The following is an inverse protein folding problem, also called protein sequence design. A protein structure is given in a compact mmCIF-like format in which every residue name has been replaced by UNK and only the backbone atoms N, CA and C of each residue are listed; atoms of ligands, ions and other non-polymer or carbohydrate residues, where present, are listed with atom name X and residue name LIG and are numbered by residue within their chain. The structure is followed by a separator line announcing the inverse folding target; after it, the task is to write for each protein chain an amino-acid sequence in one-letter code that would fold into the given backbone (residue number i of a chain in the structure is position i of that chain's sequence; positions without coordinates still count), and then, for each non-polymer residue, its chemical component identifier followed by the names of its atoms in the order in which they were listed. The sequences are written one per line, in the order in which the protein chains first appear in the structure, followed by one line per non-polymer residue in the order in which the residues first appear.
data_IF_985150523394
#
_entry.id   IF_985150523394
#
_cell.length_a   1.000
_cell.length_b   1.000
_cell.length_c   1.000
_cell.angle_alpha   90.00
_cell.angle_beta   90.00
_cell.angle_gamma   90.00
#
_symmetry.space_group_name_H-M   'P 1'
#
loop_
_entity.id
_entity.type
_entity.pdbx_description
1 polymer ?
#
# COMPACT_ATOMS: atom_id res chain seq x y z
N UNK A 1 20.15 7.67 11.46
CA UNK A 1 20.98 8.52 10.48
C UNK A 1 19.86 9.72 10.13
N UNK A 2 18.43 9.74 10.14
CA UNK A 2 18.19 10.43 9.87
C UNK A 2 17.72 11.47 10.97
N UNK A 3 17.62 11.01 11.91
CA UNK A 3 17.78 11.39 13.10
C UNK A 3 18.64 12.36 14.16
N UNK A 4 19.86 12.08 13.28
CA UNK A 4 21.15 12.59 13.96
C UNK A 4 21.35 13.84 13.14
N UNK A 5 20.85 13.70 12.08
CA UNK A 5 21.16 14.51 10.48
C UNK A 5 20.21 15.59 11.07
N UNK A 6 18.74 15.76 11.47
CA UNK A 6 17.90 16.59 11.60
C UNK A 6 18.13 17.24 13.10
N UNK A 7 18.57 16.61 14.21
CA UNK A 7 19.42 17.31 15.41
C UNK A 7 20.09 17.96 14.88
N UNK A 8 21.80 18.03 13.96
CA UNK A 8 22.64 18.41 13.23
C UNK A 8 22.18 20.04 12.34
N UNK A 9 21.17 19.51 11.55
CA UNK A 9 20.82 20.66 11.02
C UNK A 9 20.24 21.66 12.03
N UNK A 10 18.70 21.31 13.03
CA UNK A 10 18.15 22.20 13.76
C UNK A 10 18.96 23.05 14.57
N UNK A 11 20.57 22.30 15.53
CA UNK A 11 21.42 23.19 15.86
C UNK A 11 22.12 24.07 14.96
N UNK A 12 22.15 23.95 13.78
CA UNK A 12 23.00 24.96 13.00
C UNK A 12 22.13 26.12 12.43
N UNK A 13 21.12 25.88 12.29
CA UNK A 13 19.69 26.52 11.70
C UNK A 13 19.12 27.63 12.82
N UNK A 14 19.44 27.35 14.10
CA UNK A 14 18.97 28.01 15.23
C UNK A 14 19.20 29.51 15.08
N UNK A 15 20.24 29.93 15.14
CA UNK A 15 20.60 31.50 14.88
C UNK A 15 20.40 32.41 13.60
N UNK A 16 19.43 31.70 12.69
CA UNK A 16 19.06 32.46 11.93
C UNK A 16 17.61 32.23 11.47
N UNK A 17 17.20 31.46 11.71
CA UNK A 17 15.35 31.12 11.23
C UNK A 17 14.78 30.92 12.80
N UNK A 18 15.35 30.57 14.15
CA UNK A 18 14.55 30.82 15.17
C UNK A 18 14.28 29.40 15.49
N UNK A 19 14.43 28.94 16.95
CA UNK A 19 14.30 27.45 17.50
C UNK A 19 13.01 26.92 16.95
N UNK A 20 11.72 28.01 16.67
CA UNK A 20 10.48 26.91 16.62
C UNK A 20 10.20 26.88 15.49
N UNK A 21 10.62 27.53 14.25
CA UNK A 21 10.29 27.23 12.66
C UNK A 21 11.95 26.18 12.70
N UNK A 22 13.09 26.08 13.18
CA UNK A 22 14.19 24.53 12.57
C UNK A 22 13.30 24.02 13.01
N UNK A 23 12.78 23.70 14.32
CA UNK A 23 12.31 22.37 15.07
C UNK A 23 11.23 22.11 13.78
N UNK A 24 9.99 22.64 13.91
CA UNK A 24 9.07 22.59 12.90
C UNK A 24 9.95 22.26 11.03
N UNK A 25 10.36 22.58 10.34
CA UNK A 25 10.56 22.40 9.70
C UNK A 25 11.65 20.81 9.22
N UNK A 26 12.57 20.56 10.40
CA UNK A 26 13.29 19.48 10.21
C UNK A 26 12.92 18.05 11.51
N UNK A 27 11.47 18.80 12.29
CA UNK A 27 11.06 17.03 12.65
C UNK A 27 10.72 16.22 11.68
N UNK A 28 11.08 15.04 12.75
CA UNK A 28 11.00 14.01 11.65
C UNK A 28 9.47 12.94 12.41
N UNK A 29 9.33 13.19 12.60
CA UNK A 29 7.82 13.03 13.49
C UNK A 29 6.63 12.70 12.11
N UNK A 30 6.18 11.46 12.29
CA UNK A 30 5.31 11.38 11.11
C UNK A 30 3.70 11.88 11.10
N UNK A 31 3.50 12.41 12.46
CA UNK A 31 1.92 13.35 12.33
C UNK A 31 2.35 14.36 11.96
N UNK A 32 3.08 15.15 11.49
CA UNK A 32 3.05 16.29 10.79
C UNK A 32 4.34 15.98 9.91
N UNK A 33 4.02 15.76 8.56
CA UNK A 33 4.90 15.41 7.22
C UNK A 33 5.88 16.39 6.94
N UNK A 34 7.33 16.36 7.90
CA UNK A 34 7.97 17.82 7.05
C UNK A 34 8.98 17.52 6.39
N UNK A 35 9.86 18.10 5.97
CA UNK A 35 10.75 18.00 4.75
C UNK A 35 11.22 17.08 4.69
N UNK A 36 12.35 16.98 5.65
CA UNK A 36 13.40 16.08 6.14
C UNK A 36 12.17 14.31 5.42
N UNK A 37 11.60 14.35 6.46
CA UNK A 37 10.26 13.17 6.50
C UNK A 37 9.89 12.56 5.37
N UNK A 38 9.44 13.65 4.56
CA UNK A 38 9.22 13.56 3.45
C UNK A 38 10.39 12.96 2.01
N UNK A 39 10.93 13.79 2.86
CA UNK A 39 12.65 13.43 1.81
C UNK A 39 13.16 12.03 1.60
N UNK A 40 13.11 11.35 3.40
CA UNK A 40 13.53 9.96 3.72
C UNK A 40 12.78 9.11 3.02
N UNK A 41 11.32 9.17 3.29
CA UNK A 41 10.52 8.13 3.28
C UNK A 41 10.33 8.39 1.85
N UNK A 42 10.47 9.21 0.53
CA UNK A 42 10.28 9.02 -0.45
C UNK A 42 11.71 8.11 -1.39
N UNK A 43 12.68 8.73 -0.54
CA UNK A 43 14.14 8.13 -0.82
C UNK A 43 14.23 6.23 -0.56
N UNK A 44 13.59 6.09 0.52
CA UNK A 44 13.32 5.07 1.11
C UNK A 44 12.63 4.25 0.09
N UNK A 45 10.87 4.59 0.16
CA UNK A 45 9.89 4.16 -1.06
C UNK A 45 10.67 4.01 -1.88
N UNK A 46 11.28 4.99 -3.06
CA UNK A 46 12.16 4.72 -4.24
C UNK A 46 12.74 3.15 -4.18
N UNK A 47 13.86 3.43 -3.49
CA UNK A 47 14.66 2.10 -3.50
C UNK A 47 13.73 0.75 -3.14
N UNK A 48 12.96 0.92 -2.30
CA UNK A 48 12.02 -0.45 -2.26
C UNK A 48 11.39 -0.86 -3.70
N UNK A 49 10.43 0.76 -4.29
CA UNK A 49 10.19 -0.03 -5.23
C UNK A 49 11.34 0.01 -6.54
N UNK A 50 12.28 0.17 -6.60
CA UNK A 50 13.38 -0.36 -7.61
C UNK A 50 13.30 -2.06 -6.93
N UNK A 51 13.82 -2.17 -5.71
CA UNK A 51 14.09 -3.56 -5.55
C UNK A 51 12.52 -4.47 -6.34
N UNK A 52 11.92 -4.33 -5.78
CA UNK A 52 10.31 -4.40 -6.30
C UNK A 52 10.47 -4.70 -7.78
N UNK A 53 10.42 -3.57 -8.41
CA UNK A 53 10.80 -4.03 -10.07
C UNK A 53 11.49 -4.91 -10.34
N UNK A 54 12.99 -4.91 -9.76
CA UNK A 54 14.07 -5.88 -10.31
C UNK A 54 13.48 -7.06 -10.26
N UNK A 55 12.97 -7.36 -8.93
CA UNK A 55 12.66 -8.92 -8.37
C UNK A 55 11.51 -9.59 -9.07
N UNK A 56 10.13 -8.09 -9.56
CA UNK A 56 9.56 -8.48 -10.90
C UNK A 56 10.16 -8.72 -12.64
N UNK A 57 11.12 -8.34 -12.53
CA UNK A 57 11.72 -8.30 -14.25
C UNK A 57 12.77 -9.71 -14.26
N UNK A 58 13.06 -9.62 -12.95
CA UNK A 58 14.00 -11.27 -12.89
C UNK A 58 13.72 -12.39 -12.66
N UNK A 59 12.32 -12.23 -12.14
CA UNK A 59 11.97 -13.67 -12.05
C UNK A 59 10.75 -13.34 -12.63
N UNK A 60 10.02 -12.75 -13.92
CA UNK A 60 8.85 -12.65 -14.56
C UNK A 60 8.26 -14.23 -15.28
N UNK A 61 9.05 -14.74 -14.93
CA UNK A 61 8.99 -16.26 -15.50
C UNK A 61 8.33 -16.91 -14.25
N UNK A 62 8.58 -17.00 -13.30
CA UNK A 62 7.93 -17.81 -11.80
C UNK A 62 6.66 -17.32 -11.39
N UNK A 63 5.98 -18.20 -11.76
CA UNK A 63 4.25 -18.38 -11.52
C UNK A 63 3.77 -17.64 -10.34
N UNK A 64 4.75 -17.55 -9.26
CA UNK A 64 4.34 -17.00 -7.92
C UNK A 64 4.46 -15.49 -8.10
N UNK A 65 5.41 -15.27 -8.13
CA UNK A 65 5.86 -13.75 -8.83
C UNK A 65 4.70 -12.64 -10.13
N UNK A 66 4.22 -13.64 -10.88
CA UNK A 66 3.43 -13.44 -12.17
C UNK A 66 2.05 -13.27 -11.84
N UNK A 67 1.32 -13.91 -10.45
CA UNK A 67 0.89 -13.81 -9.77
C UNK A 67 0.22 -12.79 -8.92
N UNK A 68 1.05 -12.36 -8.23
CA UNK A 68 1.52 -11.12 -7.03
C UNK A 68 1.23 -10.20 -8.31
N UNK A 69 1.82 -10.03 -9.33
CA UNK A 69 1.57 -8.14 -10.61
C UNK A 69 0.63 -8.75 -10.60
N UNK A 70 -0.07 -9.89 -11.39
CA UNK A 70 -1.45 -9.95 -11.75
C UNK A 70 -2.60 -9.50 -11.00
N UNK A 71 -2.37 -9.74 -9.36
CA UNK A 71 -3.25 -9.25 -8.33
C UNK A 71 -3.08 -7.82 -8.29
N UNK A 72 -1.91 -7.33 -8.04
CA UNK A 72 -1.83 -6.02 -7.84
C UNK A 72 -2.25 -4.99 -9.30
N UNK A 73 -2.20 -5.26 -10.38
CA UNK A 73 -3.18 -4.79 -11.60
C UNK A 73 -4.34 -4.94 -10.84
N UNK A 74 -4.78 -5.60 -10.47
CA UNK A 74 -6.19 -5.63 -9.95
C UNK A 74 -6.96 -4.79 -8.92
N UNK A 75 -6.11 -4.12 -8.41
CA UNK A 75 -5.92 -3.02 -6.91
C UNK A 75 -7.35 -2.87 -6.75
N UNK A 76 -7.92 -1.57 -8.07
CA UNK A 76 -8.89 -1.26 -7.72
C UNK A 76 -10.03 -2.51 -7.64
N UNK A 77 -9.88 -3.19 -7.96
CA UNK A 77 -11.58 -4.67 -8.08
C UNK A 77 -11.42 -5.24 -6.75
N UNK A 78 -10.45 -5.05 -6.48
CA UNK A 78 -9.69 -5.99 -5.00
C UNK A 78 -10.21 -4.52 -3.81
N UNK A 79 -9.82 -3.63 -4.46
CA UNK A 79 -10.50 -2.52 -3.28
C UNK A 79 -11.91 -2.30 -3.00
N UNK A 80 -12.87 -2.74 -4.23
CA UNK A 80 -14.20 -2.43 -4.21
C UNK A 80 -14.89 -4.05 -3.43
N UNK A 81 -14.30 -4.50 -3.82
CA UNK A 81 -14.32 -6.13 -3.65
C UNK A 81 -14.87 -6.41 -1.64
N UNK A 82 -13.26 -5.75 -1.61
CA UNK A 82 -13.13 -6.24 0.29
C UNK A 82 -14.45 -5.32 1.00
N UNK A 83 -14.50 -4.00 0.44
CA UNK A 83 -15.50 -3.54 0.99
C UNK A 83 -16.99 -3.47 1.03
N UNK A 84 -17.38 -4.53 -0.39
CA UNK A 84 -18.67 -4.86 -0.61
C UNK A 84 -18.87 -6.49 -0.34
N UNK A 85 -17.76 -7.02 -0.51
CA UNK A 85 -17.95 -8.64 -0.84
C UNK A 85 -17.65 -8.99 1.22
N UNK A 86 -16.17 -8.77 1.41
CA UNK A 86 -15.25 -8.47 2.72
C UNK A 86 -16.25 -8.21 3.74
N UNK A 87 -16.59 -6.90 3.84
CA UNK A 87 -17.05 -6.23 5.06
C UNK A 87 -18.92 -6.43 4.90
N UNK A 88 -19.58 -6.37 3.93
CA UNK A 88 -20.68 -6.83 3.67
C UNK A 88 -21.11 -8.31 4.02
N UNK A 89 -19.58 -9.78 4.01
CA UNK A 89 -19.84 -10.24 4.56
C UNK A 89 -19.95 -10.56 6.02
N UNK A 90 -19.12 -9.57 6.68
CA UNK A 90 -19.13 -10.06 8.24
C UNK A 90 -20.45 -9.15 8.77
N UNK A 91 -20.75 -8.29 7.87
CA UNK A 91 -21.98 -7.77 8.21
C UNK A 91 -23.32 -8.82 8.08
N UNK A 92 -23.59 -9.90 6.69
CA UNK A 92 -24.24 -10.65 6.91
C UNK A 92 -24.19 -11.69 7.84
N UNK A 93 -23.10 -12.25 8.58
CA UNK A 93 -22.99 -12.86 9.58
C UNK A 93 -22.80 -12.46 10.90
N UNK A 94 -23.13 -11.06 11.24
CA UNK A 94 -23.83 -10.17 12.08
C UNK A 94 -22.22 -10.20 13.23
N UNK A 95 -21.08 -10.18 12.42
CA UNK A 95 -19.66 -10.74 13.10
C UNK A 95 -18.94 -9.29 12.93
N UNK A 96 -19.21 -8.66 12.85
CA UNK A 96 -18.37 -6.97 12.86
C UNK A 96 -17.86 -6.23 13.86
N UNK A 97 -18.28 -6.77 14.96
CA UNK A 97 -17.58 -6.74 16.46
C UNK A 97 -17.50 -7.74 17.22
N UNK A 98 -16.30 -7.36 18.36
CA UNK A 98 -16.18 -8.43 19.32
C UNK A 98 -15.33 -9.50 18.66
N UNK A 99 -14.72 -9.92 17.12
CA UNK A 99 -13.96 -10.94 17.04
C UNK A 99 -12.61 -10.86 17.63
N UNK A 100 -11.91 -12.62 17.61
CA UNK A 100 -10.62 -12.94 18.09
C UNK A 100 -9.79 -12.65 17.10
N UNK A 101 -9.06 -11.52 17.41
CA UNK A 101 -7.95 -11.93 16.34
C UNK A 101 -7.51 -12.87 15.49
N UNK A 102 -7.45 -14.29 15.99
CA UNK A 102 -6.92 -15.63 15.00
C UNK A 102 -8.38 -15.22 14.33
N UNK A 103 -9.77 -14.92 14.67
CA UNK A 103 -10.45 -14.88 13.71
C UNK A 103 -10.50 -13.87 12.51
N UNK A 104 -10.14 -12.65 12.56
CA UNK A 104 -10.21 -11.36 11.58
C UNK A 104 -9.24 -12.01 11.24
N UNK A 105 -7.57 -12.49 11.62
CA UNK A 105 -6.70 -13.09 10.96
C UNK A 105 -6.81 -13.86 10.03
N UNK A 106 -6.93 -14.91 10.35
CA UNK A 106 -7.85 -16.26 9.27
C UNK A 106 -8.90 -15.72 7.69
N UNK A 107 -9.69 -14.89 8.28
CA UNK A 107 -11.13 -14.35 7.45
C UNK A 107 -9.91 -13.37 6.56
N UNK A 108 -9.13 -12.53 6.58
CA UNK A 108 -8.31 -11.70 5.96
C UNK A 108 -6.99 -12.46 5.32
N UNK A 109 -6.92 -13.23 5.66
CA UNK A 109 -5.47 -14.43 4.83
C UNK A 109 -6.39 -15.20 4.02
N UNK A 110 -8.34 -15.97 4.39
CA UNK A 110 -8.63 -16.35 3.23
C UNK A 110 -9.50 -15.25 1.78
N UNK A 111 -9.82 -14.55 2.71
CA UNK A 111 -10.09 -13.26 1.57
C UNK A 111 -8.72 -13.16 0.70
N UNK A 112 -7.61 -12.61 1.03
CA UNK A 112 -6.84 -12.64 -0.31
C UNK A 112 -6.23 -13.76 -0.24
N UNK A 113 -6.73 -14.79 0.19
CA UNK A 113 -6.40 -16.13 -1.01
C UNK A 113 -7.50 -15.77 -2.09
N UNK A 114 -8.26 -15.30 -1.52
CA UNK A 114 -9.42 -15.96 -2.67
C UNK A 114 -9.29 -14.86 -3.95
N UNK A 115 -9.20 -13.46 -3.15
CA UNK A 115 -8.76 -12.90 -4.06
C UNK A 115 -7.35 -12.86 -5.17
N UNK A 116 -6.15 -13.39 -4.74
CA UNK A 116 -4.95 -13.99 -5.67
C UNK A 116 -5.91 -14.59 -6.78
N UNK A 117 -6.22 -15.88 -6.06
CA UNK A 117 -6.85 -16.63 -7.04
C UNK A 117 -8.30 -16.42 -8.11
N UNK A 118 -9.11 -15.46 -7.65
CA UNK A 118 -9.81 -14.73 -8.63
C UNK A 118 -8.96 -13.78 -9.79
N UNK A 119 -7.77 -13.18 -9.04
CA UNK A 119 -7.14 -12.07 -9.94
C UNK A 119 -6.45 -13.24 -11.09
N UNK A 120 -5.85 -14.35 -10.93
CA UNK A 120 -5.44 -15.07 -11.54
C UNK A 120 -5.82 -15.62 -12.42
N UNK A 121 -7.57 -16.39 -12.00
CA UNK A 121 -8.50 -17.14 -12.98
C UNK A 121 -8.93 -15.78 -14.20
N UNK A 122 -8.94 -14.58 -13.80
CA UNK A 122 -9.56 -13.37 -14.41
C UNK A 122 -8.20 -12.90 -15.23
N UNK A 123 -7.65 -12.95 -15.38
CA UNK A 123 -6.23 -12.42 -15.59
C UNK A 123 -6.10 -13.33 -17.02
N UNK A 124 -6.00 -14.80 -17.29
CA UNK A 124 -6.19 -15.71 -17.78
C UNK A 124 -7.32 -15.29 -18.92
N UNK A 125 -8.13 -14.81 -18.85
CA UNK A 125 -9.52 -14.39 -20.03
C UNK A 125 -9.28 -12.79 -20.30
N UNK A 126 -9.24 -12.28 -19.72
CA UNK A 126 -9.61 -10.65 -19.70
C UNK A 126 -8.34 -9.40 -19.00
N UNK A 127 -7.71 -8.22 -19.77
CA UNK A 127 -6.67 -7.62 -19.67
C UNK A 127 -6.61 -6.43 -19.00
N UNK A 128 -8.16 -6.71 -18.12
CA UNK A 128 -8.22 -5.59 -17.33
C UNK A 128 -8.71 -6.18 -16.24
N UNK A 129 -9.45 -5.54 -15.30
CA UNK A 129 -10.35 -5.70 -14.07
C UNK A 129 -11.74 -5.78 -14.40
N UNK A 130 -12.69 -6.27 -13.83
CA UNK A 130 -13.94 -6.48 -13.98
C UNK A 130 -14.49 -4.83 -13.55
N UNK A 131 -14.12 -4.22 -12.95
CA UNK A 131 -14.63 -3.04 -12.45
C UNK A 131 -14.04 -1.90 -14.15
N UNK A 132 -12.71 -2.11 -13.54
CA UNK A 132 -12.20 -1.56 -14.73
C UNK A 132 -13.10 -1.95 -16.00
N UNK A 133 -13.05 -2.65 -16.61
CA UNK A 133 -13.73 -3.65 -18.00
C UNK A 133 -15.08 -2.51 -18.08
N UNK A 134 -15.97 -2.87 -16.51
CA UNK A 134 -17.36 -1.80 -17.17
C UNK A 134 -17.06 -0.57 -16.94
N UNK A 135 -16.16 0.18 -16.26
CA UNK A 135 -15.85 1.64 -16.25
C UNK A 135 -16.03 1.60 -17.87
N UNK A 136 -14.66 1.47 -18.29
CA UNK A 136 -14.75 1.74 -19.91
C UNK A 136 -15.60 1.24 -20.83
N UNK A 137 -16.13 0.69 -20.51
CA UNK A 137 -18.10 0.00 -21.23
C UNK A 137 -18.98 1.29 -20.84
N UNK A 138 -18.95 1.94 -19.96
CA UNK A 138 -19.51 3.15 -19.51
C UNK A 138 -19.25 4.25 -20.01
N UNK A 139 -18.01 4.54 -19.31
CA UNK A 139 -17.38 6.10 -19.72
C UNK A 139 -16.93 6.16 -21.37
N UNK A 140 -16.91 5.27 -22.07
CA UNK A 140 -15.85 5.32 -23.60
C UNK A 140 -14.50 4.55 -23.28
#
# INVERSE_FOLDING_TARGET
MTELLSKGLTHFFIPYIGRETATFLFNTGPILPNVLYILSATGSSIAILIICLYIAEKYRNNWFVTSIVQTGQLTLTHYVSHVFIGIGTLILLNRMENQSLLFVLLFATAFFIFSILISVLWRKKFSRGPIEWIMRKLAG
#
